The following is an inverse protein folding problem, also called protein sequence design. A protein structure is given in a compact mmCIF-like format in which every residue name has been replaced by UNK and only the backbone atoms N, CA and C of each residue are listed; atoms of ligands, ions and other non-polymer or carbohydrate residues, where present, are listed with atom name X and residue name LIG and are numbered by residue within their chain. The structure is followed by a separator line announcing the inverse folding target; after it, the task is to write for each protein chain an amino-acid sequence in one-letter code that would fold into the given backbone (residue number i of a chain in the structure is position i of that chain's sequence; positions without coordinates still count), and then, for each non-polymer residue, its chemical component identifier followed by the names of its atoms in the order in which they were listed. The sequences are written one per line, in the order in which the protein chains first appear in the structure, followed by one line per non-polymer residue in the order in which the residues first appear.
data_IF_339108063218
#
_entry.id   IF_339108063218
#
_cell.length_a   1.000
_cell.length_b   1.000
_cell.length_c   1.000
_cell.angle_alpha   90.00
_cell.angle_beta   90.00
_cell.angle_gamma   90.00
#
_symmetry.space_group_name_H-M   'P 1'
#
loop_
_entity.id
_entity.type
_entity.pdbx_description
1 polymer ?
#
# COMPACT_ATOMS: atom_id res chain seq x y z
N UNK A 1 -12.00 -26.28 33.69
CA UNK A 1 -11.18 -25.68 32.71
C UNK A 1 -12.48 -24.19 32.81
N UNK A 2 -11.25 -23.48 33.16
CA UNK A 2 -12.49 -21.91 33.14
C UNK A 2 -12.14 -21.37 31.62
N UNK A 3 -13.73 -21.53 30.91
CA UNK A 3 -13.17 -20.75 29.59
C UNK A 3 -13.61 -19.00 30.25
N UNK A 4 -12.46 -18.33 30.40
CA UNK A 4 -12.53 -17.18 30.29
C UNK A 4 -12.36 -16.49 28.94
N UNK A 5 -13.31 -16.09 28.30
CA UNK A 5 -13.84 -15.42 26.86
C UNK A 5 -12.84 -14.39 26.77
N UNK A 6 -11.92 -14.17 26.16
CA UNK A 6 -10.72 -12.76 26.26
C UNK A 6 -11.89 -12.58 25.20
N UNK A 7 -12.90 -11.69 25.32
CA UNK A 7 -13.24 -10.65 24.97
C UNK A 7 -12.98 -9.36 25.33
N UNK A 8 -12.04 -8.81 24.37
CA UNK A 8 -11.61 -7.54 24.69
C UNK A 8 -12.72 -6.27 24.18
N UNK A 9 -13.00 -5.68 24.44
CA UNK A 9 -14.54 -5.35 24.60
C UNK A 9 -14.01 -4.17 23.53
N UNK A 10 -12.32 -3.52 23.15
CA UNK A 10 -12.14 -2.82 22.16
C UNK A 10 -12.25 -3.16 20.41
N UNK A 11 -12.45 -4.90 20.52
CA UNK A 11 -12.33 -5.32 19.06
C UNK A 11 -13.71 -5.50 19.03
N UNK A 12 -14.18 -4.90 17.79
CA UNK A 12 -15.14 -4.85 16.48
C UNK A 12 -15.15 -5.82 15.82
N UNK A 13 -15.76 -6.65 15.28
CA UNK A 13 -16.12 -7.29 14.43
C UNK A 13 -15.69 -7.15 13.04
N UNK A 14 -15.75 -5.50 12.85
CA UNK A 14 -15.06 -4.60 11.66
C UNK A 14 -13.22 -4.84 11.77
N UNK A 15 -13.44 -4.68 12.94
CA UNK A 15 -12.00 -4.94 13.41
C UNK A 15 -11.14 -6.00 13.46
N UNK A 16 -11.86 -7.05 13.40
CA UNK A 16 -11.05 -8.66 13.02
C UNK A 16 -11.11 -8.56 11.40
N UNK A 17 -12.08 -7.99 11.01
CA UNK A 17 -12.32 -8.23 9.56
C UNK A 17 -10.95 -7.28 8.92
N UNK A 18 -10.76 -6.07 9.38
CA UNK A 18 -10.04 -5.26 8.97
C UNK A 18 -8.46 -5.77 8.72
N UNK A 19 -8.01 -6.79 10.18
CA UNK A 19 -6.88 -7.29 10.38
C UNK A 19 -7.01 -8.65 9.63
N UNK A 20 -7.49 -9.40 9.24
CA UNK A 20 -7.83 -10.96 8.29
C UNK A 20 -7.38 -10.45 7.00
N UNK A 21 -8.24 -9.08 6.32
CA UNK A 21 -7.58 -8.54 5.06
C UNK A 21 -6.53 -7.98 4.69
N UNK A 22 -6.30 -7.04 6.31
CA UNK A 22 -4.55 -6.73 5.83
C UNK A 22 -3.38 -7.56 5.88
N UNK A 23 -3.85 -8.71 6.88
CA UNK A 23 -2.65 -10.13 6.67
C UNK A 23 -2.67 -10.60 5.43
N UNK A 24 -4.01 -10.81 4.95
CA UNK A 24 -4.26 -11.84 4.01
C UNK A 24 -3.39 -11.10 2.21
N UNK A 25 -3.49 -9.67 2.47
CA UNK A 25 -2.73 -8.75 1.53
C UNK A 25 -1.62 -9.36 1.79
N UNK A 26 -0.95 -9.03 2.83
CA UNK A 26 0.37 -8.90 2.79
C UNK A 26 0.85 -10.34 2.61
N UNK A 27 0.79 -11.59 2.68
CA UNK A 27 0.42 -13.09 2.70
C UNK A 27 0.83 -13.72 0.94
N UNK A 28 -0.61 -12.59 0.32
CA UNK A 28 -0.95 -12.72 -1.05
C UNK A 28 0.61 -12.44 -1.28
N UNK A 29 0.68 -11.03 -1.23
CA UNK A 29 1.96 -10.37 -2.10
C UNK A 29 3.23 -11.07 -1.73
N UNK A 30 3.55 -11.32 -0.27
CA UNK A 30 4.91 -12.50 -0.15
C UNK A 30 4.98 -13.57 -0.80
N UNK A 31 3.65 -14.45 -1.50
CA UNK A 31 3.98 -15.85 -2.31
C UNK A 31 3.29 -15.45 -3.49
N UNK A 32 2.92 -14.12 -4.32
CA UNK A 32 2.38 -14.34 -5.47
C UNK A 32 3.10 -13.06 -6.38
N UNK A 33 3.40 -12.23 -5.89
CA UNK A 33 3.72 -10.61 -6.04
C UNK A 33 2.79 -9.74 -6.07
N UNK A 34 1.44 -10.07 -5.91
CA UNK A 34 0.41 -9.38 -6.20
C UNK A 34 -1.05 -9.51 -4.79
N UNK A 35 -0.38 -7.88 -4.57
CA UNK A 35 -1.44 -8.06 -3.28
C UNK A 35 -3.13 -7.73 -3.21
N UNK A 36 -3.82 -8.52 -2.59
CA UNK A 36 -5.31 -8.72 -2.74
C UNK A 36 -6.18 -8.20 -1.86
N UNK A 37 -6.51 -7.22 -1.72
CA UNK A 37 -8.06 -6.82 -0.92
C UNK A 37 -9.08 -6.30 -1.13
N UNK A 38 -10.01 -7.68 -0.46
CA UNK A 38 -11.37 -7.49 -0.52
C UNK A 38 -12.02 -7.66 -1.58
N UNK A 39 -11.47 -7.99 -2.74
CA UNK A 39 -11.93 -8.35 -4.37
C UNK A 39 -11.70 -7.34 -4.68
N UNK A 40 -10.93 -6.25 -4.93
CA UNK A 40 -10.87 -4.86 -5.49
C UNK A 40 -9.35 -5.27 -6.40
N UNK A 41 -10.22 -4.72 -7.65
CA UNK A 41 -8.70 -5.04 -8.67
C UNK A 41 -6.96 -3.32 -8.76
N UNK A 42 -6.73 -4.01 -7.64
CA UNK A 42 -5.55 -3.09 -7.97
C UNK A 42 -4.48 -3.78 -8.16
N UNK A 43 -3.89 -2.55 -9.51
CA UNK A 43 -3.00 -2.76 -10.64
C UNK A 43 -2.06 -1.97 -10.34
N UNK A 44 -0.56 -2.55 -10.64
CA UNK A 44 0.81 -2.56 -10.52
C UNK A 44 0.69 -0.57 -10.72
N UNK A 45 1.09 0.78 -10.49
CA UNK A 45 1.60 1.99 -10.70
C UNK A 45 2.07 2.05 -12.13
N UNK A 46 2.05 2.55 -12.89
CA UNK A 46 2.71 2.79 -14.04
C UNK A 46 4.37 3.46 -13.85
N UNK A 47 5.47 2.84 -14.40
CA UNK A 47 6.72 3.51 -14.21
C UNK A 47 6.88 5.47 -14.93
N UNK A 48 5.88 5.69 -15.54
CA UNK A 48 5.28 6.62 -16.27
C UNK A 48 4.23 7.72 -15.28
N UNK A 49 3.82 7.08 -14.54
CA UNK A 49 2.55 7.73 -13.59
C UNK A 49 3.04 8.69 -12.95
N UNK A 50 4.16 8.50 -12.31
CA UNK A 50 4.66 10.05 -11.90
C UNK A 50 4.90 11.32 -12.77
N UNK A 51 5.35 11.09 -14.06
CA UNK A 51 5.28 12.22 -14.96
C UNK A 51 4.02 12.40 -15.60
N UNK A 52 3.11 11.69 -15.39
CA UNK A 52 1.61 11.91 -16.08
C UNK A 52 0.70 12.50 -14.92
N UNK A 53 1.12 13.10 -13.86
CA UNK A 53 0.45 13.85 -12.79
C UNK A 53 -0.54 12.90 -12.09
N UNK A 54 -0.48 11.47 -12.11
CA UNK A 54 -1.33 11.22 -11.09
C UNK A 54 -1.00 9.77 -10.56
N UNK A 55 -0.92 9.39 -9.27
CA UNK A 55 -0.38 8.37 -8.69
C UNK A 55 -2.04 6.97 -8.11
N UNK A 56 -1.87 6.22 -8.91
CA UNK A 56 -2.77 5.33 -8.21
C UNK A 56 -2.45 4.48 -7.42
N UNK A 57 -3.53 4.42 -6.16
CA UNK A 57 -3.71 3.57 -5.21
C UNK A 57 -4.45 2.78 -4.70
N UNK A 58 -4.45 1.82 -4.01
CA UNK A 58 -5.74 1.26 -3.06
C UNK A 58 -6.13 2.19 -1.89
N UNK A 59 -7.05 2.83 -1.93
CA UNK A 59 -7.32 3.52 -0.69
C UNK A 59 -8.69 2.49 0.26
N UNK A 60 -8.24 2.66 1.72
CA UNK A 60 -8.56 1.46 2.19
C UNK A 60 -9.47 2.52 3.43
N UNK A 61 -10.62 2.73 3.25
CA UNK A 61 -11.57 3.40 4.48
C UNK A 61 -12.16 2.75 5.44
N UNK A 62 -12.60 1.51 5.13
CA UNK A 62 -13.02 0.30 6.22
C UNK A 62 -12.66 -1.36 5.72
N UNK A 63 -13.43 -1.89 6.35
CA UNK A 63 -12.70 -3.75 5.78
C UNK A 63 -14.22 -3.71 4.30
N UNK A 64 -14.95 -3.10 4.62
CA UNK A 64 -16.17 -2.89 3.46
C UNK A 64 -15.96 -1.78 2.63
N UNK A 65 -15.40 -1.11 2.46
CA UNK A 65 -14.58 0.37 1.94
C UNK A 65 -13.26 0.55 1.58
N UNK A 66 -13.00 -0.42 0.28
CA UNK A 66 -11.62 -0.08 -0.54
C UNK A 66 -12.26 0.02 -2.06
N UNK A 67 -11.16 0.75 -2.61
CA UNK A 67 -11.41 0.98 -3.94
C UNK A 67 -9.95 1.68 -4.50
N UNK A 68 -9.29 1.78 -6.04
CA UNK A 68 -8.52 1.95 -6.43
C UNK A 68 -8.94 3.83 -6.47
N UNK A 69 -8.27 4.13 -6.32
CA UNK A 69 -8.36 5.98 -6.60
C UNK A 69 -7.09 6.46 -7.03
N UNK A 70 -6.82 7.46 -8.01
CA UNK A 70 -6.44 8.93 -8.46
C UNK A 70 -6.00 9.82 -7.96
N UNK A 71 -4.25 9.73 -6.83
CA UNK A 71 -4.35 11.74 -7.12
C UNK A 71 -3.24 12.00 -7.40
N UNK A 72 -3.07 13.44 -7.51
CA UNK A 72 -2.41 14.12 -8.55
C UNK A 72 -1.14 14.62 -7.11
N UNK A 73 -1.56 14.74 -5.99
CA UNK A 73 -0.67 15.08 -4.93
C UNK A 73 -1.23 14.06 -3.98
N UNK A 74 -0.78 12.67 -3.77
CA UNK A 74 -0.63 11.93 -2.59
C UNK A 74 0.40 12.00 -1.89
N UNK A 75 0.09 12.32 -0.83
CA UNK A 75 1.57 12.74 0.85
C UNK A 75 1.78 14.32 0.11
N UNK A 76 1.54 15.20 -0.60
CA UNK A 76 1.58 16.26 -0.18
C UNK A 76 3.31 16.73 -1.59
N UNK A 77 3.32 16.31 -2.25
CA UNK A 77 4.40 15.91 -3.19
C UNK A 77 4.46 16.85 -3.82
N UNK A 78 3.96 18.04 -3.73
CA UNK A 78 3.88 19.61 -4.46
C UNK A 78 4.51 20.17 -3.44
N UNK A 79 3.93 19.96 -2.11
CA UNK A 79 4.98 20.80 -0.98
C UNK A 79 5.82 20.47 -0.85
N UNK A 80 6.49 19.01 -1.11
CA UNK A 80 8.03 18.80 -0.68
C UNK A 80 8.51 18.74 -2.09
N UNK A 81 8.47 18.88 -3.40
CA UNK A 81 9.20 19.25 -4.39
C UNK A 81 9.05 20.70 -4.63
N UNK A 82 8.66 21.15 -4.08
CA UNK A 82 8.92 22.84 -3.40
C UNK A 82 9.79 23.25 -2.41
N UNK A 83 11.02 22.48 -1.94
CA UNK A 83 11.69 22.80 -1.00
C UNK A 83 13.14 22.76 -1.78
N UNK A 84 13.86 23.50 -1.62
CA UNK A 84 15.26 23.69 -2.07
C UNK A 84 16.28 22.44 -1.58
N UNK A 85 15.66 21.23 -1.33
CA UNK A 85 16.28 20.09 -1.42
C UNK A 85 17.08 19.62 -2.19
N UNK A 86 18.67 19.93 -2.10
CA UNK A 86 19.46 19.08 -2.88
C UNK A 86 19.35 17.57 -2.50
N UNK A 87 18.51 16.41 -2.97
CA UNK A 87 18.32 15.10 -2.83
C UNK A 87 19.61 14.09 -3.85
N UNK A 88 20.52 14.06 -2.86
CA UNK A 88 21.67 13.18 -4.28
C UNK A 88 21.05 11.82 -4.84
N UNK A 89 20.75 12.02 -5.89
CA UNK A 89 20.59 11.35 -6.54
C UNK A 89 20.60 9.76 -6.40
N UNK A 90 19.90 8.98 -6.35
CA UNK A 90 19.74 7.56 -5.91
C UNK A 90 21.64 7.24 -6.56
N UNK A 91 21.99 6.62 -5.39
CA UNK A 91 23.41 5.54 -5.14
C UNK A 91 23.72 4.72 -6.21
N UNK A 92 22.31 3.87 -6.36
CA UNK A 92 22.11 3.70 -7.47
C UNK A 92 22.32 3.49 -8.70
N UNK A 93 21.61 4.72 -9.27
CA UNK A 93 21.65 4.87 -10.94
C UNK A 93 22.90 4.41 -11.86
N UNK A 94 23.95 3.96 -11.09
CA UNK A 94 25.41 3.91 -11.66
C UNK A 94 26.14 2.55 -11.78
N UNK A 95 25.37 1.98 -11.95
CA UNK A 95 26.21 0.12 -12.12
C UNK A 95 25.20 -0.73 -12.58
N UNK A 96 25.79 -1.08 -13.72
CA UNK A 96 24.97 -2.38 -14.54
C UNK A 96 25.40 -3.16 -13.67
N UNK A 97 24.64 -4.25 -12.92
CA UNK A 97 24.89 -5.74 -12.78
C UNK A 97 23.24 -6.24 -13.11
N UNK A 98 23.09 -6.91 -14.19
CA UNK A 98 22.16 -8.19 -13.70
C UNK A 98 23.02 -8.90 -12.79
N UNK A 99 22.05 -9.44 -11.57
CA UNK A 99 21.99 -10.79 -11.20
C UNK A 99 20.78 -11.08 -11.01
N UNK A 100 20.33 -12.09 -11.52
CA UNK A 100 18.71 -13.21 -11.00
C UNK A 100 18.82 -13.35 -9.87
N UNK A 101 18.26 -13.90 -10.10
CA UNK A 101 16.66 -14.86 -8.67
C UNK A 101 16.95 -13.98 -7.38
#
# INVERSE_FOLDING_TARGET
MLGVEYMNPLETDSDRKMSKLMVNMWVNFARTGKPVFGGVDWVPVSPTSGVSGGLSHLHIGSPDEARTVTSPDLGHRDFWDSLPINEPANLFAGTGRHTEF
#
